data_IF_447763384538
#
_entry.id   IF_447763384538
#
_cell.length_a   1.000
_cell.length_b   1.000
_cell.length_c   1.000
_cell.angle_alpha   90.00
_cell.angle_beta   90.00
_cell.angle_gamma   90.00
#
_symmetry.space_group_name_H-M   'P 1'
#
loop_
_entity.id
_entity.type
_entity.pdbx_description
1 polymer ?
#
# COMPACT_ATOMS: atom_id res chain seq x y z
N UNK A 1 2.71 -2.07 -24.73
CA UNK A 1 3.52 -0.92 -24.11
C UNK A 1 2.90 -1.11 -22.71
N UNK A 2 4.01 -1.31 -21.78
CA UNK A 2 3.83 -2.06 -20.69
C UNK A 2 3.48 -0.09 -20.02
N UNK A 3 2.29 -0.24 -19.00
CA UNK A 3 2.35 0.77 -18.88
C UNK A 3 2.65 1.28 -17.08
N UNK A 4 3.23 2.48 -17.02
CA UNK A 4 3.64 3.22 -16.04
C UNK A 4 2.42 3.73 -15.11
N UNK A 5 2.49 3.69 -13.47
CA UNK A 5 1.83 4.49 -13.00
C UNK A 5 2.38 5.02 -11.92
N UNK A 6 2.60 6.27 -11.45
CA UNK A 6 2.78 6.69 -10.20
C UNK A 6 1.88 6.73 -8.99
N UNK A 7 2.05 6.25 -7.81
CA UNK A 7 1.08 6.11 -6.51
C UNK A 7 1.10 7.60 -5.75
N UNK A 8 0.26 8.34 -5.48
CA UNK A 8 0.26 9.11 -4.09
C UNK A 8 -0.09 8.46 -3.20
N UNK A 9 -0.18 9.58 -2.14
CA UNK A 9 -0.76 8.70 -0.85
C UNK A 9 -2.21 8.58 -0.23
N UNK A 10 -2.66 9.32 -0.90
CA UNK A 10 -4.48 8.73 -1.01
C UNK A 10 -4.68 7.24 -1.71
N UNK A 11 -3.93 7.18 -2.79
CA UNK A 11 -4.39 6.21 -3.39
C UNK A 11 -4.02 4.70 -2.93
N UNK A 12 -2.25 4.85 -2.12
CA UNK A 12 -2.59 3.61 -1.15
C UNK A 12 -3.06 3.64 -0.24
N UNK A 13 -3.28 5.28 0.30
CA UNK A 13 -4.36 4.57 1.67
C UNK A 13 -5.69 4.06 1.47
N UNK A 14 -6.19 4.70 0.50
CA UNK A 14 -7.61 3.12 -0.27
C UNK A 14 -7.26 2.29 -0.26
N UNK A 15 -6.07 2.09 -1.31
CA UNK A 15 -5.69 0.20 -1.78
C UNK A 15 -5.45 -0.59 -0.20
N UNK A 16 -5.25 0.46 0.78
CA UNK A 16 -4.56 -0.40 1.90
C UNK A 16 -5.85 -0.52 3.10
N UNK A 17 -6.47 0.39 3.16
CA UNK A 17 -7.65 0.60 4.05
C UNK A 17 -9.07 -0.40 3.49
N UNK A 18 -9.31 -1.74 3.45
CA UNK A 18 -10.20 -2.47 3.50
C UNK A 18 -11.86 -1.37 3.45
N UNK A 19 -12.15 -0.92 4.94
CA UNK A 19 -12.89 0.28 5.02
C UNK A 19 -13.25 1.48 4.45
N UNK A 20 -12.08 1.85 3.26
CA UNK A 20 -12.34 2.81 2.70
C UNK A 20 -13.13 2.97 1.44
N UNK A 21 -13.81 3.80 1.33
CA UNK A 21 -14.82 4.58 0.33
C UNK A 21 -14.58 3.83 -1.20
N UNK A 22 -12.97 4.17 -1.26
CA UNK A 22 -12.55 4.06 -2.59
C UNK A 22 -11.46 2.54 -2.89
N UNK A 23 -11.75 1.68 -1.89
CA UNK A 23 -11.01 0.88 -1.76
C UNK A 23 -11.14 -0.26 -2.93
N UNK A 24 -12.08 -0.86 -2.98
CA UNK A 24 -12.67 -1.70 -4.58
C UNK A 24 -11.95 -0.94 -5.57
N UNK A 25 -11.73 0.67 -5.74
CA UNK A 25 -11.44 1.18 -7.06
C UNK A 25 -9.79 1.36 -6.89
N UNK A 26 -9.17 1.57 -5.71
CA UNK A 26 -7.82 1.38 -5.07
C UNK A 26 -6.90 0.16 -5.77
N UNK A 27 -7.56 -0.71 -5.22
CA UNK A 27 -7.11 -2.32 -5.15
C UNK A 27 -6.21 -2.43 -5.93
N UNK A 28 -7.37 -2.99 -7.25
CA UNK A 28 -6.55 -3.34 -8.70
C UNK A 28 -5.45 -2.59 -9.15
N UNK A 29 -5.40 -1.39 -8.98
CA UNK A 29 -4.21 -0.38 -9.33
C UNK A 29 -3.08 -1.04 -8.50
N UNK A 30 -2.86 -1.11 -7.35
CA UNK A 30 -2.00 -2.14 -6.86
C UNK A 30 -1.27 -3.29 -6.74
N UNK A 31 -2.43 -3.98 -6.76
CA UNK A 31 -2.60 -5.68 -7.47
C UNK A 31 -1.98 -5.77 -8.76
N UNK A 32 -2.09 -5.15 -9.94
CA UNK A 32 -1.62 -4.82 -11.00
C UNK A 32 0.03 -4.41 -11.03
N UNK A 33 0.09 -4.21 -9.87
CA UNK A 33 1.69 -3.61 -9.77
C UNK A 33 2.68 -5.48 -9.13
N UNK A 34 1.70 -5.70 -8.16
CA UNK A 34 2.26 -6.87 -7.47
C UNK A 34 2.24 -8.59 -8.41
N UNK A 35 1.60 -7.86 -9.98
CA UNK A 35 1.19 -8.91 -10.88
C UNK A 35 2.07 -8.75 -11.75
N UNK A 36 3.01 -7.76 -11.79
CA UNK A 36 3.91 -7.46 -13.01
C UNK A 36 3.24 -6.85 -14.10
N UNK A 37 1.67 -6.45 -14.09
CA UNK A 37 0.61 -6.05 -15.30
C UNK A 37 1.38 -4.51 -15.46
N UNK A 38 1.23 -3.70 -14.57
CA UNK A 38 2.26 -2.38 -14.81
C UNK A 38 3.33 -2.63 -14.03
N UNK A 39 4.04 -1.55 -14.03
CA UNK A 39 5.18 -0.61 -13.56
C UNK A 39 4.85 0.43 -12.55
N UNK A 40 4.33 0.16 -11.56
CA UNK A 40 3.97 0.97 -10.02
C UNK A 40 5.46 1.29 -9.48
N UNK A 41 5.57 2.94 -9.29
CA UNK A 41 6.24 3.89 -8.71
C UNK A 41 5.73 4.76 -7.47
N UNK A 42 6.44 5.08 -6.70
CA UNK A 42 6.57 5.54 -5.19
C UNK A 42 7.36 6.93 -4.71
N UNK A 43 7.13 7.66 -4.60
CA UNK A 43 8.33 9.14 -4.42
C UNK A 43 8.85 8.67 -2.52
N UNK A 44 9.65 9.04 -2.46
CA UNK A 44 10.24 8.57 -1.10
C UNK A 44 9.29 9.43 -0.08
N UNK A 45 8.31 11.04 -0.33
CA UNK A 45 7.75 11.46 0.14
C UNK A 45 6.06 10.88 0.84
N UNK A 46 6.03 10.35 -0.78
CA UNK A 46 4.53 9.43 -0.42
C UNK A 46 4.64 8.15 0.68
N UNK A 47 6.03 7.72 0.47
CA UNK A 47 6.17 6.58 1.94
C UNK A 47 6.17 7.21 3.33
N UNK A 48 7.15 8.34 3.22
CA UNK A 48 6.64 8.98 4.58
C UNK A 48 5.68 9.38 4.90
N UNK A 49 4.57 9.79 4.08
CA UNK A 49 3.31 10.14 4.55
C UNK A 49 2.40 9.32 4.59
N UNK A 50 2.59 8.28 3.77
CA UNK A 50 1.29 6.81 4.09
C UNK A 50 2.08 6.36 5.50
N UNK A 51 3.33 6.05 6.07
CA UNK A 51 3.63 5.80 7.43
C UNK A 51 3.04 6.97 8.11
N UNK A 52 3.26 8.22 7.83
CA UNK A 52 2.40 8.82 8.84
C UNK A 52 1.08 8.37 9.57
N UNK A 53 0.16 8.89 8.07
CA UNK A 53 -1.20 8.27 8.10
C UNK A 53 -1.54 7.14 8.87
N UNK A 54 -1.13 6.37 8.39
CA UNK A 54 -1.74 4.78 8.90
C UNK A 54 -1.58 4.64 10.01
N UNK A 55 -0.16 4.60 10.80
CA UNK A 55 0.25 4.87 12.20
C UNK A 55 -0.40 5.62 13.16
N UNK A 56 -0.83 7.06 12.57
CA UNK A 56 -1.77 7.80 13.30
C UNK A 56 -3.31 7.72 13.06
N UNK A 57 -3.71 7.41 12.57
CA UNK A 57 -4.98 7.10 12.19
C UNK A 57 -5.81 6.20 13.21
N UNK A 58 -7.06 6.85 13.63
CA UNK A 58 -7.74 6.49 14.57
C UNK A 58 -8.83 4.93 14.40
N UNK A 59 -8.07 3.95 13.76
CA UNK A 59 -8.96 2.55 13.67
C UNK A 59 -8.51 1.78 14.50
N UNK A 60 -9.67 0.86 14.35
CA UNK A 60 -9.54 -0.14 15.32
C UNK A 60 -9.90 -1.48 14.42
N UNK A 61 -8.67 -2.51 14.74
CA UNK A 61 -7.40 -2.43 15.43
C UNK A 61 -6.80 -1.50 14.67
N UNK A 62 -5.66 -0.65 15.59
CA UNK A 62 -4.85 0.64 14.70
C UNK A 62 -3.85 -0.54 14.43
N UNK A 63 -3.15 0.18 13.34
CA UNK A 63 -1.87 -0.54 12.49
C UNK A 63 -0.50 -0.29 13.51
N UNK A 64 0.29 -1.44 14.06
CA UNK A 64 1.57 -1.00 14.66
C UNK A 64 2.48 -0.43 13.35
N UNK A 65 3.39 0.10 14.23
CA UNK A 65 4.66 0.89 12.96
C UNK A 65 5.18 0.12 12.22
N UNK A 66 5.11 -1.68 12.82
CA UNK A 66 5.94 -2.64 11.81
C UNK A 66 5.07 -3.60 11.12
N UNK A 67 3.15 -3.09 11.46
CA UNK A 67 2.59 -3.43 9.88
C UNK A 67 2.55 -2.42 9.36
N UNK A 68 3.10 -1.22 9.12
CA UNK A 68 2.87 -0.03 8.49
C UNK A 68 4.15 0.03 7.63
N UNK A 69 5.60 -0.34 8.22
CA UNK A 69 6.74 -0.22 7.41
C UNK A 69 6.46 -1.41 6.47
N UNK A 70 5.64 -2.79 6.89
CA UNK A 70 5.50 -4.07 6.06
C UNK A 70 5.08 -3.86 4.74
N UNK A 71 3.96 -3.17 5.07
CA UNK A 71 2.89 -2.82 3.64
C UNK A 71 3.37 -1.57 2.82
N UNK A 72 4.40 -0.72 3.39
CA UNK A 72 5.00 0.23 2.82
C UNK A 72 6.64 -0.77 2.03
N UNK A 73 6.98 -1.62 2.89
CA UNK A 73 7.81 -2.21 2.42
C UNK A 73 7.94 -3.76 1.48
N UNK A 74 6.29 -3.70 1.08
CA UNK A 74 6.00 -4.88 0.15
C UNK A 74 6.00 -4.01 -1.38
N UNK A 75 6.39 -3.01 -1.33
CA UNK A 75 7.20 -2.42 -2.49
C UNK A 75 8.44 -2.84 -3.35
N UNK A 76 9.15 -2.99 -2.15
CA UNK A 76 10.59 -3.74 -2.15
C UNK A 76 10.74 -5.16 -2.22
N UNK A 77 10.04 -5.69 -1.30
CA UNK A 77 10.11 -7.16 -1.58
C UNK A 77 8.92 -7.67 -1.38
N UNK A 78 7.70 -8.32 -2.35
CA UNK A 78 6.90 -9.16 -2.24
C UNK A 78 7.14 -10.47 -1.93
N UNK A 79 7.26 -11.20 -0.78
CA UNK A 79 7.24 -12.61 -0.30
C UNK A 79 5.47 -13.08 0.34
N UNK A 80 5.16 -13.45 -0.38
CA UNK A 80 3.48 -13.90 -0.25
C UNK A 80 3.71 -14.64 1.11
N UNK A 81 4.38 -15.11 1.98
CA UNK A 81 4.79 -15.47 2.89
C UNK A 81 4.48 -14.82 4.11
N UNK A 82 4.89 -13.48 3.84
CA UNK A 82 4.77 -12.47 4.87
C UNK A 82 3.89 -12.01 5.86
N UNK A 83 2.75 -12.59 5.18
CA UNK A 83 1.14 -11.67 5.66
C UNK A 83 0.34 -13.43 6.11
N UNK A 84 1.00 -14.82 5.74
CA UNK A 84 0.27 -15.33 6.67
C UNK A 84 1.35 -16.27 7.37
N UNK A 85 1.12 -15.54 8.43
CA UNK A 85 1.96 -15.93 10.37
C UNK A 85 1.42 -15.43 11.48
N UNK A 86 0.66 -16.49 11.96
CA UNK A 86 -0.40 -16.08 13.30
C UNK A 86 -1.38 -16.95 13.37
#
# INVERSE_FOLDING_TARGET
MVKHVLFDTSSLVAAFLEDHPLHIASLPWFQATLNDELKGYVSTHTLAELYAVLTRMPRQPRLSPFEVERLSAAHLYYNPLALAGG
#
